data_IF_862432499578
#
_entry.id   IF_862432499578
#
_cell.length_a   1.000
_cell.length_b   1.000
_cell.length_c   1.000
_cell.angle_alpha   90.00
_cell.angle_beta   90.00
_cell.angle_gamma   90.00
#
_symmetry.space_group_name_H-M   'P 1'
#
loop_
_entity.id
_entity.type
_entity.pdbx_description
1 polymer ?
#
# COMPACT_ATOMS: atom_id res chain seq x y z
N UNK A 1 24.11 9.59 16.56
CA UNK A 1 24.39 10.08 18.08
C UNK A 1 25.65 11.25 17.98
N UNK A 2 25.22 12.49 16.99
CA UNK A 2 25.59 12.98 16.29
C UNK A 2 25.29 15.05 16.32
N UNK A 3 23.83 14.46 16.39
CA UNK A 3 22.94 16.28 16.17
C UNK A 3 23.29 16.76 17.35
N UNK A 4 23.54 16.48 18.44
CA UNK A 4 24.05 17.59 20.09
C UNK A 4 25.73 17.80 19.92
N UNK A 5 25.99 17.79 19.52
CA UNK A 5 27.43 17.97 19.15
C UNK A 5 27.26 19.18 18.79
N UNK A 6 26.42 19.49 17.66
CA UNK A 6 26.35 20.52 16.95
C UNK A 6 25.34 21.51 17.35
N UNK A 7 24.42 21.50 18.00
CA UNK A 7 23.55 22.47 18.80
C UNK A 7 24.53 23.76 19.24
N UNK A 8 24.42 24.79 18.51
CA UNK A 8 24.56 25.89 18.80
C UNK A 8 24.24 26.69 19.93
N UNK A 9 24.95 26.16 20.71
CA UNK A 9 23.98 26.34 22.51
C UNK A 9 23.20 27.83 22.24
N UNK A 10 21.83 27.74 22.44
CA UNK A 10 21.18 28.11 22.23
C UNK A 10 20.72 29.10 23.66
N UNK A 11 21.28 30.50 23.94
CA UNK A 11 21.02 31.26 25.51
C UNK A 11 20.09 31.27 25.87
N UNK A 12 19.69 30.54 26.96
CA UNK A 12 17.99 30.22 27.60
C UNK A 12 18.08 31.76 28.48
N UNK A 13 18.98 33.20 28.21
CA UNK A 13 18.93 34.37 29.05
C UNK A 13 17.86 35.31 27.90
N UNK A 14 17.21 34.79 28.21
CA UNK A 14 15.77 35.87 27.56
C UNK A 14 15.54 37.41 28.46
N UNK A 15 16.19 38.51 27.82
CA UNK A 15 16.09 39.85 28.57
C UNK A 15 14.85 40.27 28.15
N UNK A 16 13.83 40.86 28.74
CA UNK A 16 12.60 41.79 28.53
C UNK A 16 12.87 43.25 29.08
N UNK A 17 13.12 43.82 28.15
CA UNK A 17 13.37 45.72 28.09
C UNK A 17 12.08 46.40 28.06
N UNK A 18 11.02 46.76 28.69
CA UNK A 18 10.07 46.91 28.34
C UNK A 18 8.93 46.03 27.81
N UNK A 19 8.14 46.05 27.07
CA UNK A 19 6.93 45.32 26.38
C UNK A 19 7.90 44.85 25.15
N UNK A 20 9.02 44.28 24.90
CA UNK A 20 9.35 44.16 23.35
C UNK A 20 10.26 43.21 23.93
N UNK A 21 10.05 41.91 23.99
CA UNK A 21 10.73 40.68 23.48
C UNK A 21 12.06 40.73 22.38
N UNK A 22 13.51 41.28 22.95
CA UNK A 22 14.62 41.05 22.40
C UNK A 22 14.91 39.52 22.50
N UNK A 23 15.41 39.55 20.68
CA UNK A 23 15.89 38.32 20.18
C UNK A 23 17.01 38.03 20.92
N UNK A 24 17.79 36.87 21.11
CA UNK A 24 19.06 36.42 21.92
C UNK A 24 20.06 37.06 20.55
N UNK A 25 21.13 37.50 21.49
CA UNK A 25 22.36 38.51 20.24
C UNK A 25 22.60 36.21 19.77
N UNK A 26 23.33 37.38 18.56
CA UNK A 26 24.02 36.20 17.86
C UNK A 26 24.99 35.83 18.51
N UNK A 27 25.18 34.51 18.59
CA UNK A 27 26.25 33.67 20.32
C UNK A 27 27.16 34.72 20.15
N UNK A 28 27.26 35.64 21.15
CA UNK A 28 28.51 35.92 22.11
C UNK A 28 29.31 34.85 22.58
N UNK A 29 30.43 34.42 21.42
CA UNK A 29 31.77 33.72 22.20
C UNK A 29 31.90 34.13 23.56
N UNK A 30 31.44 33.56 24.22
CA UNK A 30 31.65 33.52 25.96
C UNK A 30 32.43 33.27 26.19
N UNK A 31 33.50 33.60 27.17
CA UNK A 31 34.70 32.92 27.49
C UNK A 31 33.92 31.62 28.52
N UNK A 32 32.88 31.89 28.96
CA UNK A 32 31.87 31.13 29.81
C UNK A 32 31.31 30.00 28.61
N UNK A 33 30.61 30.36 27.72
CA UNK A 33 30.28 29.68 26.64
C UNK A 33 31.78 28.09 26.61
N UNK A 34 32.61 28.87 25.44
CA UNK A 34 34.31 28.37 25.61
C UNK A 34 34.49 27.09 26.39
N UNK A 35 34.50 27.74 27.83
CA UNK A 35 34.75 26.77 28.66
C UNK A 35 34.14 25.85 28.83
N UNK A 36 32.44 26.00 28.95
CA UNK A 36 31.67 24.78 29.11
C UNK A 36 31.48 23.49 27.98
N UNK A 37 32.02 24.36 26.50
CA UNK A 37 32.38 23.23 25.23
C UNK A 37 33.36 22.73 25.53
N UNK A 38 34.33 23.61 25.98
CA UNK A 38 35.83 22.48 26.01
C UNK A 38 35.39 21.38 27.08
N UNK A 39 35.00 21.14 28.18
CA UNK A 39 34.60 20.55 29.39
C UNK A 39 34.00 19.69 28.77
N UNK A 40 33.05 19.53 28.23
CA UNK A 40 32.05 18.76 27.47
C UNK A 40 32.63 18.00 26.57
N UNK A 41 33.51 18.38 25.50
CA UNK A 41 34.56 18.24 25.06
C UNK A 41 35.42 17.41 25.55
N UNK A 42 36.06 17.54 26.25
CA UNK A 42 37.09 16.62 27.08
C UNK A 42 35.99 15.46 28.31
N UNK A 43 35.08 15.61 28.32
CA UNK A 43 34.25 14.91 29.18
C UNK A 43 33.33 13.91 28.06
N UNK A 44 33.93 14.01 26.88
CA UNK A 44 33.51 13.13 26.00
C UNK A 44 33.32 11.52 26.32
N UNK A 45 32.33 10.73 25.91
CA UNK A 45 32.17 9.64 25.82
C UNK A 45 31.96 8.54 27.40
N UNK A 46 31.41 9.69 28.59
CA UNK A 46 31.51 9.10 29.58
C UNK A 46 32.52 9.28 30.78
N UNK A 47 33.59 10.27 30.54
CA UNK A 47 34.97 10.54 30.65
C UNK A 47 34.01 11.82 32.10
N UNK A 48 34.57 11.77 33.53
CA UNK A 48 34.97 12.61 34.45
C UNK A 48 34.34 14.39 33.88
N UNK A 49 33.49 14.79 34.26
CA UNK A 49 33.67 16.63 34.10
C UNK A 49 34.67 17.26 35.03
N UNK A 50 34.53 16.15 36.20
CA UNK A 50 35.66 17.03 37.76
C UNK A 50 36.87 17.06 37.08
N UNK A 51 37.30 15.62 36.26
CA UNK A 51 38.68 15.37 36.39
C UNK A 51 38.97 16.39 35.16
N UNK A 52 38.18 16.58 34.41
CA UNK A 52 38.55 17.29 32.88
C UNK A 52 38.26 18.97 34.17
N UNK A 53 37.73 19.44 34.80
CA UNK A 53 38.14 20.35 35.05
C UNK A 53 39.17 20.86 36.17
N UNK A 54 39.94 19.63 36.62
CA UNK A 54 41.32 19.75 37.27
C UNK A 54 42.41 20.11 36.09
N UNK A 55 42.29 20.38 35.01
CA UNK A 55 42.98 19.98 33.83
C UNK A 55 42.69 20.97 32.67
N UNK A 56 41.68 21.69 32.87
CA UNK A 56 40.68 23.09 32.12
C UNK A 56 42.34 23.64 31.03
N UNK A 57 43.37 24.16 31.91
CA UNK A 57 44.10 25.07 31.67
C UNK A 57 45.08 23.83 30.61
N UNK A 58 44.84 23.05 30.27
CA UNK A 58 45.70 22.25 28.88
C UNK A 58 45.11 22.23 27.49
N UNK A 59 43.46 22.66 27.52
CA UNK A 59 42.63 22.67 26.46
C UNK A 59 41.60 23.78 26.81
N UNK A 60 42.03 25.29 27.61
CA UNK A 60 40.87 25.98 27.40
C UNK A 60 42.29 27.13 27.57
N UNK A 61 41.87 28.21 26.86
CA UNK A 61 43.08 29.25 27.50
C UNK A 61 42.61 30.23 28.35
N UNK A 62 42.90 29.90 29.52
CA UNK A 62 42.56 30.38 31.10
C UNK A 62 43.83 31.65 32.08
N UNK A 63 44.69 32.12 30.67
CA UNK A 63 46.03 32.53 31.33
C UNK A 63 46.00 33.89 31.90
N UNK A 64 44.66 34.15 31.81
CA UNK A 64 44.29 36.14 32.36
C UNK A 64 43.75 35.60 33.42
N UNK A 65 43.31 34.61 33.84
CA UNK A 65 43.07 34.48 35.21
C UNK A 65 43.96 34.10 36.22
N UNK A 66 43.77 34.31 37.96
CA UNK A 66 44.70 33.94 38.36
C UNK A 66 44.42 32.55 38.73
N UNK A 67 44.93 31.60 39.83
CA UNK A 67 44.74 30.65 39.95
C UNK A 67 43.56 30.16 41.55
N UNK A 68 43.23 31.14 42.25
CA UNK A 68 42.14 30.72 42.61
C UNK A 68 40.56 31.00 41.59
N UNK A 69 40.64 32.36 40.88
CA UNK A 69 40.08 32.50 40.04
C UNK A 69 39.13 31.38 38.80
N UNK A 70 40.58 30.96 38.36
CA UNK A 70 40.48 29.52 37.84
C UNK A 70 40.20 28.58 38.32
N UNK A 71 39.94 27.94 39.29
CA UNK A 71 39.41 26.96 40.33
C UNK A 71 37.59 27.70 40.73
N UNK A 72 37.15 28.80 40.80
CA UNK A 72 36.27 29.11 40.94
C UNK A 72 35.38 29.33 39.90
N UNK A 73 35.84 29.44 38.27
CA UNK A 73 35.46 29.83 37.09
C UNK A 73 34.90 28.47 36.61
N UNK A 74 35.96 27.10 36.77
CA UNK A 74 36.15 25.81 36.93
C UNK A 74 34.80 24.99 37.48
N UNK A 75 34.82 25.38 38.95
CA UNK A 75 33.75 24.98 39.91
C UNK A 75 32.33 25.34 39.55
N UNK A 76 32.30 26.77 38.94
CA UNK A 76 31.06 26.84 38.49
C UNK A 76 30.38 26.55 37.34
N UNK A 77 31.27 26.46 36.38
CA UNK A 77 31.39 25.56 34.95
C UNK A 77 30.44 23.99 35.08
N UNK A 78 31.58 23.24 36.24
CA UNK A 78 30.76 22.07 36.72
C UNK A 78 29.94 22.18 37.29
N UNK A 79 29.77 23.00 38.00
CA UNK A 79 28.04 22.85 38.52
C UNK A 79 27.24 22.96 37.76
N UNK A 80 26.78 23.82 36.59
CA UNK A 80 26.03 24.38 35.65
C UNK A 80 26.13 23.29 34.71
N UNK A 81 27.11 22.62 34.38
CA UNK A 81 27.20 21.47 33.12
C UNK A 81 26.62 20.57 33.93
N UNK A 82 26.73 19.47 35.50
CA UNK A 82 25.44 19.03 36.22
C UNK A 82 24.20 19.07 36.34
N UNK A 83 23.71 20.63 36.24
CA UNK A 83 22.11 20.72 36.02
C UNK A 83 22.53 20.46 34.63
N UNK A 84 22.35 20.78 33.75
CA UNK A 84 22.31 20.48 32.05
C UNK A 84 21.97 19.47 31.85
N UNK A 85 23.16 18.68 32.25
CA UNK A 85 23.18 17.05 32.30
C UNK A 85 21.91 16.14 32.78
N UNK A 86 21.72 16.85 34.10
CA UNK A 86 20.42 16.06 34.69
C UNK A 86 19.25 16.44 33.97
N UNK A 87 19.19 17.81 33.37
CA UNK A 87 17.73 17.76 32.68
C UNK A 87 17.90 17.38 31.54
N UNK A 88 19.02 17.36 30.77
CA UNK A 88 18.75 16.71 29.46
C UNK A 88 19.05 14.62 29.64
N UNK A 89 19.10 14.40 31.02
CA UNK A 89 18.82 12.58 30.84
C UNK A 89 17.46 12.61 31.11
N UNK A 90 16.77 14.21 31.93
CA UNK A 90 15.59 14.04 32.61
C UNK A 90 14.47 14.12 31.18
N UNK A 91 14.93 14.85 30.36
CA UNK A 91 13.86 15.20 28.66
C UNK A 91 14.48 13.74 28.43
N UNK A 92 15.69 13.34 28.03
CA UNK A 92 16.25 11.94 26.83
C UNK A 92 15.06 10.48 27.03
N UNK A 93 14.66 10.69 26.04
CA UNK A 93 13.55 9.32 26.07
C UNK A 93 12.50 9.52 26.21
N UNK A 94 11.92 10.93 27.03
CA UNK A 94 10.34 11.19 27.11
C UNK A 94 9.86 10.76 25.64
N UNK A 95 10.13 11.45 24.51
CA UNK A 95 9.70 11.52 23.25
C UNK A 95 10.58 9.86 22.68
N UNK A 96 9.48 9.47 22.19
CA UNK A 96 9.90 8.01 21.73
C UNK A 96 9.18 8.10 19.87
N UNK A 97 9.95 8.07 18.75
CA UNK A 97 9.11 7.60 17.61
C UNK A 97 9.43 6.17 17.12
N UNK A 98 8.42 5.14 16.54
CA UNK A 98 8.38 4.51 16.35
C UNK A 98 8.00 4.27 14.43
N UNK A 99 8.41 3.45 14.21
CA UNK A 99 8.03 3.41 12.62
C UNK A 99 7.08 2.31 12.37
N UNK A 100 5.71 2.49 12.00
CA UNK A 100 4.63 1.77 11.54
C UNK A 100 4.16 1.87 10.25
N UNK A 101 3.75 0.64 9.55
CA UNK A 101 3.25 1.12 8.33
C UNK A 101 1.55 0.74 8.18
N UNK A 102 0.94 -0.08 9.04
CA UNK A 102 -0.03 -0.39 9.41
C UNK A 102 -1.00 -0.13 10.92
N UNK A 103 -2.31 0.90 10.98
CA UNK A 103 -3.00 0.70 12.23
C UNK A 103 -4.09 -0.20 11.85
N UNK A 104 -4.30 -0.34 12.90
CA UNK A 104 -6.27 -0.66 13.63
C UNK A 104 -6.44 -0.11 14.46
N UNK A 105 -8.08 -0.15 13.98
CA UNK A 105 -8.66 0.46 14.95
C UNK A 105 -10.21 -0.23 15.28
N UNK A 106 -10.39 -0.29 16.25
CA UNK A 106 -10.94 -1.55 16.86
C UNK A 106 -11.92 -0.78 18.23
N UNK A 107 -12.94 -1.55 18.82
CA UNK A 107 -13.24 -1.34 20.43
C UNK A 107 -12.21 -1.96 21.16
N UNK A 108 -12.23 -1.60 22.66
CA UNK A 108 -11.42 -2.16 23.23
C UNK A 108 -11.27 -3.78 23.67
N UNK A 109 -12.47 -4.00 23.55
CA UNK A 109 -12.62 -5.17 23.71
C UNK A 109 -12.09 -6.38 22.48
N UNK A 110 -12.23 -6.24 21.25
CA UNK A 110 -11.90 -6.55 20.09
C UNK A 110 -10.08 -6.62 20.22
N UNK A 111 -9.88 -5.25 20.47
CA UNK A 111 -7.89 -4.90 20.64
C UNK A 111 -7.35 -5.71 21.38
N UNK A 112 -8.48 -6.23 22.37
CA UNK A 112 -7.68 -7.21 23.69
C UNK A 112 -7.66 -8.63 23.11
N UNK A 113 -8.87 -9.26 22.16
CA UNK A 113 -8.95 -10.37 22.03
C UNK A 113 -7.91 -10.85 20.74
N UNK A 114 -7.77 -9.49 19.66
CA UNK A 114 -6.59 -9.77 18.61
C UNK A 114 -5.40 -9.77 19.25
N UNK A 115 -5.27 -9.61 20.15
CA UNK A 115 -3.95 -9.55 20.90
C UNK A 115 -3.52 -10.91 21.44
N UNK A 116 -4.09 -11.12 22.14
CA UNK A 116 -4.64 -12.87 22.74
C UNK A 116 -4.48 -13.76 21.03
N UNK A 117 -5.14 -13.58 20.11
CA UNK A 117 -5.34 -14.54 19.29
C UNK A 117 -3.65 -15.21 17.88
N UNK A 118 -3.81 -16.68 18.45
CA UNK A 118 -2.53 -17.06 18.36
C UNK A 118 -1.87 -16.90 17.13
N UNK A 119 -2.88 -16.70 15.90
CA UNK A 119 -2.52 -16.92 14.86
C UNK A 119 -2.35 -16.03 14.13
N UNK A 120 -2.87 -14.90 14.38
CA UNK A 120 -2.41 -13.47 14.61
C UNK A 120 -0.55 -12.69 14.97
N UNK A 121 0.12 -13.72 15.64
CA UNK A 121 1.04 -13.42 16.79
C UNK A 121 2.33 -13.24 15.41
N UNK A 122 2.19 -13.62 14.48
CA UNK A 122 3.23 -13.55 13.05
C UNK A 122 2.96 -11.90 12.44
N UNK A 123 1.97 -10.89 13.02
CA UNK A 123 2.00 -9.63 12.35
C UNK A 123 2.65 -8.63 13.57
N UNK A 124 3.10 -8.98 14.49
CA UNK A 124 3.50 -8.44 15.68
C UNK A 124 3.04 -7.12 16.05
N UNK A 125 1.84 -7.30 16.57
CA UNK A 125 0.96 -6.12 16.60
C UNK A 125 0.89 -5.53 17.98
N UNK A 126 1.36 -4.37 18.18
CA UNK A 126 1.46 -3.83 19.80
C UNK A 126 0.90 -2.66 19.84
N UNK A 127 0.06 -2.62 21.34
CA UNK A 127 -0.92 -1.84 21.80
C UNK A 127 -0.28 -0.36 21.70
N UNK A 128 -1.09 0.64 21.30
CA UNK A 128 -0.41 2.07 21.13
C UNK A 128 -1.72 2.88 21.94
N UNK A 129 -3.30 2.39 21.42
CA UNK A 129 -3.83 3.08 22.20
C UNK A 129 -4.85 1.91 22.74
N UNK A 130 -6.07 1.86 23.48
CA UNK A 130 -6.93 1.55 24.14
C UNK A 130 -7.82 0.80 22.93
N UNK A 131 -8.03 1.58 22.19
CA UNK A 131 -8.34 1.27 20.33
C UNK A 131 -7.72 1.04 19.28
N UNK A 132 -6.57 1.17 19.28
CA UNK A 132 -5.67 1.56 18.53
C UNK A 132 -4.21 0.17 18.48
N UNK A 133 -3.93 -0.36 17.41
CA UNK A 133 -2.99 -1.65 17.10
C UNK A 133 -1.94 -0.40 16.30
N UNK A 134 -0.65 -1.18 16.42
CA UNK A 134 -0.25 -0.87 15.41
C UNK A 134 0.78 -2.24 15.09
N UNK A 135 1.16 -2.07 13.85
CA UNK A 135 1.47 -3.25 12.72
C UNK A 135 3.05 -2.84 12.16
N UNK A 136 4.20 -3.74 12.35
CA UNK A 136 5.21 -3.31 11.50
C UNK A 136 4.67 -3.95 9.62
N UNK A 137 3.90 -4.32 9.79
CA UNK A 137 3.54 -5.16 8.08
C UNK A 137 2.71 -4.05 7.50
N UNK A 138 2.29 -4.48 5.78
CA UNK A 138 1.77 -3.74 5.33
C UNK A 138 0.48 -3.40 5.45
N UNK A 139 -0.48 -2.41 5.33
CA UNK A 139 -2.19 -2.72 5.37
C UNK A 139 -2.61 -4.17 4.75
N UNK A 140 -2.57 -4.30 3.50
CA UNK A 140 -3.11 -5.74 2.76
C UNK A 140 -3.00 -6.46 3.51
N UNK A 141 -1.84 -6.97 4.00
CA UNK A 141 -1.05 -8.08 4.41
C UNK A 141 -1.89 -8.08 5.80
N UNK A 142 -2.00 -6.98 6.72
CA UNK A 142 -3.14 -7.16 7.71
C UNK A 142 -4.47 -7.78 7.84
N UNK A 143 -4.78 -6.91 6.83
CA UNK A 143 -6.38 -7.09 6.28
C UNK A 143 -6.62 -8.63 5.96
N UNK A 144 -5.59 -8.93 5.23
CA UNK A 144 -6.08 -10.38 4.73
C UNK A 144 -5.51 -11.21 6.01
N UNK A 145 -4.46 -11.06 6.54
CA UNK A 145 -4.64 -12.28 7.97
C UNK A 145 -5.56 -11.79 8.74
N UNK A 146 -6.15 -11.04 9.26
CA UNK A 146 -7.43 -10.42 10.20
C UNK A 146 -8.52 -11.08 9.55
N UNK A 147 -8.68 -11.31 8.12
CA UNK A 147 -9.68 -12.11 7.48
C UNK A 147 -9.96 -13.33 7.67
N UNK A 148 -8.41 -14.13 7.80
CA UNK A 148 -7.94 -15.23 7.70
C UNK A 148 -8.21 -15.87 8.99
N UNK A 149 -8.40 -14.93 10.41
CA UNK A 149 -8.44 -15.26 11.44
C UNK A 149 -9.96 -14.78 11.65
N UNK A 150 -11.02 -15.19 10.87
CA UNK A 150 -12.27 -15.11 10.72
C UNK A 150 -12.75 -13.25 11.14
N UNK A 151 -11.96 -12.81 11.43
CA UNK A 151 -12.24 -11.30 11.53
C UNK A 151 -13.00 -10.32 9.91
N UNK A 152 -14.02 -9.33 10.05
CA UNK A 152 -14.07 -8.39 9.24
C UNK A 152 -13.73 -7.47 9.31
N UNK A 153 -12.58 -6.94 9.14
CA UNK A 153 -11.56 -5.43 8.92
C UNK A 153 -11.95 -4.67 7.69
N UNK A 154 -12.01 -3.35 7.68
CA UNK A 154 -12.34 -2.90 6.50
C UNK A 154 -10.90 -1.86 6.08
N UNK A 155 -10.64 -1.53 5.36
CA UNK A 155 -9.65 -0.59 4.89
C UNK A 155 -9.69 0.89 5.18
N UNK A 156 -9.50 1.68 5.79
CA UNK A 156 -9.33 2.85 5.75
C UNK A 156 -8.19 3.49 5.52
N UNK A 157 -8.09 4.60 4.85
CA UNK A 157 -7.17 5.79 3.79
C UNK A 157 -6.91 6.49 5.26
N UNK A 158 -5.82 7.46 4.65
CA UNK A 158 -4.66 8.36 5.71
C UNK A 158 -5.59 9.60 6.36
N UNK A 159 -7.06 9.59 6.04
CA UNK A 159 -8.18 10.48 6.57
C UNK A 159 -8.68 9.74 7.60
N UNK A 160 -9.16 8.70 7.42
CA UNK A 160 -9.99 7.58 8.20
C UNK A 160 -10.89 7.60 7.66
N UNK A 161 -10.89 7.70 6.20
CA UNK A 161 -12.28 7.68 5.13
C UNK A 161 -12.47 6.16 4.98
N UNK A 162 -13.48 5.27 4.80
CA UNK A 162 -13.65 3.79 5.10
C UNK A 162 -13.47 3.39 3.03
N UNK A 163 -12.22 2.72 3.04
CA UNK A 163 -12.03 2.61 1.15
C UNK A 163 -12.95 1.23 1.61
N UNK A 164 -13.91 1.44 0.37
CA UNK A 164 -14.66 -0.02 0.24
C UNK A 164 -14.07 -0.68 -0.71
N UNK A 165 -13.03 -1.12 -0.61
CA UNK A 165 -12.26 -2.52 -1.16
C UNK A 165 -13.68 -2.68 -2.08
N UNK A 166 -14.25 -2.90 -3.19
CA UNK A 166 -14.68 -3.55 -4.18
C UNK A 166 -14.00 -5.21 -4.26
N UNK A 167 -14.62 -6.00 -3.09
CA UNK A 167 -13.98 -7.12 -3.33
C UNK A 167 -13.88 -8.01 -4.78
N UNK A 168 -12.23 -8.16 -4.80
CA UNK A 168 -12.03 -9.15 -6.10
C UNK A 168 -12.37 -10.23 -5.58
N UNK A 169 -13.82 -10.58 -5.45
CA UNK A 169 -14.23 -12.37 -5.12
C UNK A 169 -12.28 -12.73 -5.46
N UNK A 170 -11.85 -13.75 -4.68
CA UNK A 170 -10.84 -14.70 -4.21
C UNK A 170 -11.92 -16.00 -4.54
N UNK A 171 -12.69 -15.76 -5.66
CA UNK A 171 -13.75 -16.80 -6.08
C UNK A 171 -12.73 -17.91 -5.70
N UNK A 172 -12.98 -19.33 -4.52
CA UNK A 172 -12.47 -20.35 -4.52
C UNK A 172 -12.04 -21.33 -5.59
N UNK A 173 -10.50 -21.54 -5.42
CA UNK A 173 -9.55 -21.88 -6.38
C UNK A 173 -10.32 -23.06 -7.68
N UNK A 174 -10.99 -22.84 -8.72
CA UNK A 174 -11.64 -23.23 -9.88
C UNK A 174 -11.01 -23.93 -9.87
N UNK A 175 -10.98 -25.02 -10.59
CA UNK A 175 -10.11 -26.29 -11.60
C UNK A 175 -9.24 -25.27 -12.22
N UNK A 176 -8.10 -24.80 -12.19
CA UNK A 176 -7.37 -24.18 -13.18
C UNK A 176 -7.64 -24.06 -14.76
N UNK A 177 -8.42 -22.86 -14.91
CA UNK A 177 -8.77 -22.72 -15.92
C UNK A 177 -7.41 -22.31 -16.43
N UNK A 178 -7.20 -22.62 -17.82
CA UNK A 178 -5.82 -21.54 -18.28
C UNK A 178 -6.03 -20.74 -18.34
N UNK A 179 -4.84 -20.25 -17.77
CA UNK A 179 -4.27 -18.99 -17.59
C UNK A 179 -4.91 -17.88 -18.77
N UNK A 180 -6.07 -16.79 -18.34
CA UNK A 180 -6.24 -15.69 -19.15
C UNK A 180 -5.11 -15.06 -19.76
N UNK A 181 -5.01 -15.75 -21.20
CA UNK A 181 -3.76 -15.15 -21.92
C UNK A 181 -4.23 -14.21 -21.91
N UNK A 182 -2.69 -13.10 -21.49
CA UNK A 182 -2.49 -12.00 -21.21
C UNK A 182 -3.06 -11.27 -22.43
N UNK A 183 -4.06 -10.38 -22.25
CA UNK A 183 -4.58 -9.45 -22.91
C UNK A 183 -3.62 -8.66 -24.14
N UNK A 184 -3.60 -9.77 -25.61
CA UNK A 184 -2.63 -9.14 -26.35
C UNK A 184 -2.72 -7.84 -26.82
N UNK A 185 -1.41 -7.57 -26.16
CA UNK A 185 -1.72 -5.98 -26.77
C UNK A 185 -1.85 -5.65 -28.25
N UNK A 186 -3.12 -5.64 -28.41
CA UNK A 186 -3.48 -5.44 -30.16
C UNK A 186 -2.42 -4.39 -30.58
N UNK A 187 -1.60 -5.07 -31.72
CA UNK A 187 -0.83 -4.17 -32.38
C UNK A 187 -0.93 -2.98 -32.30
N UNK A 188 -0.40 -2.00 -32.16
CA UNK A 188 -0.49 -0.36 -32.01
C UNK A 188 -0.11 -0.30 -33.30
N UNK A 189 -1.00 -0.07 -34.18
CA UNK A 189 -1.49 0.31 -35.92
C UNK A 189 -1.01 1.60 -35.68
N UNK A 190 -0.16 2.09 -36.54
CA UNK A 190 0.50 3.68 -36.74
C UNK A 190 -0.56 4.41 -37.49
N UNK A 191 -0.71 5.67 -36.91
CA UNK A 191 -1.66 6.51 -37.25
C UNK A 191 -2.05 6.60 -38.82
N UNK A 192 -0.65 6.84 -39.70
CA UNK A 192 -1.16 7.09 -40.50
C UNK A 192 -1.38 5.84 -41.55
N UNK A 193 -1.44 4.59 -40.86
CA UNK A 193 -1.82 3.44 -41.70
C UNK A 193 -3.09 2.97 -41.22
N UNK A 194 -3.70 3.73 -39.77
CA UNK A 194 -5.04 3.38 -39.66
C UNK A 194 -5.67 4.77 -40.55
N UNK A 195 -5.64 5.77 -40.57
CA UNK A 195 -5.74 7.15 -41.63
C UNK A 195 -6.03 6.18 -42.91
N UNK A 196 -5.04 5.29 -43.33
CA UNK A 196 -5.26 4.86 -44.41
C UNK A 196 -6.09 3.75 -45.18
N UNK A 197 -6.59 3.09 -44.05
CA UNK A 197 -7.59 2.07 -43.90
C UNK A 197 -9.08 2.72 -43.81
N UNK A 198 -8.95 3.72 -43.00
CA UNK A 198 -9.90 4.35 -42.62
C UNK A 198 -10.63 5.31 -43.91
N UNK A 199 -9.82 5.97 -44.85
CA UNK A 199 -9.62 6.31 -46.05
C UNK A 199 -10.08 5.37 -46.66
N UNK A 200 -9.40 4.44 -47.15
CA UNK A 200 -10.14 2.97 -48.22
C UNK A 200 -11.45 2.43 -48.00
N UNK A 201 -11.77 2.49 -46.53
CA UNK A 201 -12.98 2.14 -46.20
C UNK A 201 -14.19 2.76 -44.99
N UNK A 202 -14.55 3.78 -45.89
CA UNK A 202 -15.37 5.28 -44.79
C UNK A 202 -15.99 4.55 -44.46
N UNK A 203 -16.86 3.58 -45.02
CA UNK A 203 -18.43 2.93 -44.55
C UNK A 203 -18.20 1.72 -43.88
N UNK A 204 -16.92 0.79 -43.83
CA UNK A 204 -16.28 -0.43 -43.20
C UNK A 204 -17.29 -1.49 -43.80
N UNK A 205 -17.47 -1.33 -44.81
CA UNK A 205 -17.86 -2.34 -45.96
C UNK A 205 -17.13 -4.02 -46.06
N UNK A 206 -15.66 -3.50 -46.15
CA UNK A 206 -15.06 -4.85 -46.07
C UNK A 206 -15.16 -5.53 -44.97
N UNK A 207 -16.08 -5.26 -43.50
CA UNK A 207 -16.00 -6.40 -42.56
C UNK A 207 -17.14 -7.17 -42.60
N UNK A 208 -17.42 -8.39 -43.51
CA UNK A 208 -18.29 -8.84 -43.47
C UNK A 208 -19.76 -9.45 -42.68
N UNK A 209 -20.62 -8.84 -42.62
CA UNK A 209 -21.57 -9.38 -42.07
C UNK A 209 -21.96 -8.16 -41.12
N UNK A 210 -23.06 -7.34 -42.12
CA UNK A 210 -23.95 -6.34 -41.44
C UNK A 210 -25.54 -6.82 -42.30
N UNK A 211 -25.41 -8.24 -42.49
CA UNK A 211 -26.80 -8.57 -42.59
C UNK A 211 -26.84 -9.72 -41.25
N UNK A 212 -28.35 -9.16 -40.51
CA UNK A 212 -28.83 -9.89 -39.63
C UNK A 212 -28.72 -11.50 -39.80
N UNK A 213 -27.85 -12.29 -39.84
CA UNK A 213 -27.88 -13.43 -40.49
C UNK A 213 -29.39 -14.23 -39.41
N UNK A 214 -30.20 -14.98 -40.54
CA UNK A 214 -31.30 -15.79 -39.62
C UNK A 214 -30.86 -16.38 -38.50
N UNK A 215 -29.85 -17.13 -38.34
CA UNK A 215 -29.24 -17.90 -37.38
C UNK A 215 -29.10 -16.79 -35.86
N UNK A 216 -28.82 -15.28 -35.68
CA UNK A 216 -28.48 -14.68 -34.79
C UNK A 216 -30.34 -14.38 -34.20
N UNK A 217 -31.14 -13.91 -35.38
CA UNK A 217 -32.41 -13.93 -35.06
C UNK A 217 -33.16 -15.36 -33.92
N UNK A 218 -32.64 -16.56 -34.50
CA UNK A 218 -33.01 -17.18 -33.78
C UNK A 218 -32.74 -17.66 -32.39
N UNK A 219 -31.42 -16.97 -32.90
CA UNK A 219 -30.11 -16.81 -31.27
C UNK A 219 -31.18 -15.96 -30.05
N UNK A 220 -31.54 -14.48 -30.50
CA UNK A 220 -32.13 -13.86 -29.81
C UNK A 220 -33.00 -14.28 -29.46
N UNK A 221 -34.05 -14.71 -29.80
CA UNK A 221 -35.62 -15.51 -29.24
C UNK A 221 -35.05 -16.46 -28.33
N UNK A 222 -33.93 -17.47 -28.47
CA UNK A 222 -34.06 -18.45 -27.57
C UNK A 222 -33.13 -18.37 -26.38
N UNK A 223 -32.49 -17.20 -26.52
CA UNK A 223 -32.10 -16.86 -25.21
C UNK A 223 -32.07 -15.41 -24.88
N UNK A 224 -32.92 -14.50 -24.68
CA UNK A 224 -33.28 -13.46 -24.33
C UNK A 224 -32.03 -12.97 -23.60
N UNK A 225 -30.88 -14.03 -22.60
CA UNK A 225 -30.04 -13.44 -21.67
C UNK A 225 -28.90 -13.35 -21.92
N UNK A 226 -28.74 -13.29 -23.19
CA UNK A 226 -27.58 -12.73 -24.23
C UNK A 226 -27.37 -11.71 -24.68
N UNK A 227 -26.02 -10.72 -24.69
CA UNK A 227 -26.42 -9.51 -25.31
C UNK A 227 -26.60 -9.46 -27.14
N UNK A 228 -26.43 -8.52 -28.00
CA UNK A 228 -26.85 -8.75 -29.01
C UNK A 228 -25.16 -8.81 -29.68
N UNK A 229 -24.15 -8.70 -28.94
CA UNK A 229 -22.38 -8.64 -29.33
C UNK A 229 -22.29 -10.31 -29.15
N UNK A 230 -22.89 -11.15 -28.02
CA UNK A 230 -22.67 -12.34 -27.59
C UNK A 230 -23.57 -13.23 -29.09
N UNK A 231 -24.70 -12.39 -29.28
CA UNK A 231 -25.60 -13.52 -30.06
C UNK A 231 -24.79 -13.38 -31.90
N UNK A 232 -24.06 -12.31 -32.06
CA UNK A 232 -23.64 -12.10 -33.35
C UNK A 232 -22.51 -13.35 -33.33
N UNK A 233 -21.84 -12.99 -31.97
CA UNK A 233 -20.55 -14.00 -31.99
C UNK A 233 -20.83 -15.52 -32.09
N UNK A 234 -21.68 -15.64 -31.36
CA UNK A 234 -22.06 -17.40 -31.64
C UNK A 234 -22.76 -17.62 -32.79
N UNK A 235 -23.73 -16.70 -33.72
CA UNK A 235 -24.19 -17.02 -34.94
C UNK A 235 -22.92 -17.13 -35.89
N UNK A 236 -21.93 -16.06 -35.82
CA UNK A 236 -20.54 -16.14 -36.78
C UNK A 236 -19.70 -17.10 -36.47
N UNK A 237 -19.85 -18.06 -35.14
CA UNK A 237 -19.21 -19.00 -34.81
C UNK A 237 -19.71 -19.96 -35.52
N UNK A 238 -20.88 -20.15 -35.38
CA UNK A 238 -21.67 -21.73 -36.19
C UNK A 238 -22.01 -21.62 -37.52
N UNK A 239 -21.55 -20.47 -37.92
CA UNK A 239 -21.67 -19.91 -39.60
C UNK A 239 -20.24 -20.33 -40.09
N UNK A 240 -19.29 -19.97 -39.02
CA UNK A 240 -17.99 -20.06 -39.83
C UNK A 240 -16.95 -21.27 -39.28
N UNK A 241 -18.06 -22.20 -37.98
CA UNK A 241 -17.34 -23.12 -37.76
C UNK A 241 -16.19 -23.17 -36.76
N UNK A 242 -16.48 -21.89 -36.03
CA UNK A 242 -15.01 -21.20 -35.05
C UNK A 242 -15.32 -21.94 -33.76
N UNK A 243 -14.52 -21.80 -32.79
CA UNK A 243 -14.53 -21.92 -31.23
C UNK A 243 -14.74 -20.50 -30.92
N UNK A 244 -15.27 -21.05 -29.92
CA UNK A 244 -15.61 -20.35 -28.58
C UNK A 244 -16.14 -21.01 -27.55
N UNK A 245 -15.76 -19.41 -26.64
CA UNK A 245 -15.85 -20.27 -25.11
C UNK A 245 -16.95 -19.43 -24.17
N UNK A 246 -17.86 -20.63 -23.82
CA UNK A 246 -19.04 -20.15 -23.37
C UNK A 246 -19.27 -20.63 -22.02
N UNK A 247 -19.72 -19.37 -21.05
CA UNK A 247 -20.18 -19.98 -19.76
C UNK A 247 -21.79 -20.72 -19.74
N UNK A 248 -21.71 -22.34 -19.18
CA UNK A 248 -23.13 -22.98 -19.45
C UNK A 248 -23.42 -23.10 -18.05
N UNK A 249 -24.49 -23.61 -18.14
CA UNK A 249 -25.55 -23.65 -16.81
C UNK A 249 -26.22 -25.28 -17.02
N UNK A 250 -25.54 -25.93 -16.27
CA UNK A 250 -26.23 -27.23 -16.30
C UNK A 250 -27.75 -27.58 -15.92
N UNK A 251 -28.52 -28.93 -15.44
CA UNK A 251 -29.74 -28.77 -15.11
C UNK A 251 -29.70 -29.31 -13.41
N UNK A 252 -28.60 -29.32 -12.83
CA UNK A 252 -28.54 -29.23 -11.50
C UNK A 252 -28.04 -28.15 -10.88
N UNK A 253 -28.28 -26.86 -11.73
CA UNK A 253 -27.12 -25.31 -11.30
C UNK A 253 -25.85 -25.26 -11.66
N UNK A 254 -24.93 -26.14 -11.34
CA UNK A 254 -23.98 -25.93 -11.96
C UNK A 254 -22.98 -25.33 -12.94
N UNK A 255 -22.31 -24.14 -12.89
CA UNK A 255 -22.17 -23.72 -14.37
C UNK A 255 -20.30 -24.06 -14.25
N UNK A 256 -19.97 -23.93 -15.70
CA UNK A 256 -18.80 -24.42 -15.94
C UNK A 256 -18.85 -23.62 -17.41
N UNK A 257 -17.63 -23.59 -17.45
CA UNK A 257 -17.21 -22.46 -18.66
C UNK A 257 -16.42 -23.94 -19.75
N UNK A 258 -16.59 -23.99 -21.01
CA UNK A 258 -16.48 -24.60 -21.89
C UNK A 258 -16.28 -24.23 -23.12
N UNK A 259 -14.49 -24.25 -23.52
CA UNK A 259 -14.82 -24.18 -25.30
C UNK A 259 -15.27 -24.96 -26.18
N UNK A 260 -15.78 -24.84 -26.91
CA UNK A 260 -16.90 -25.50 -27.89
C UNK A 260 -16.60 -24.96 -29.51
N UNK A 261 -16.50 -25.79 -30.47
CA UNK A 261 -16.84 -25.72 -31.79
C UNK A 261 -18.72 -26.15 -32.38
N UNK A 262 -18.90 -24.94 -32.60
CA UNK A 262 -20.56 -25.41 -32.63
C UNK A 262 -20.26 -25.29 -34.00
N UNK A 263 -21.64 -26.32 -34.49
CA UNK A 263 -21.35 -27.03 -35.62
C UNK A 263 -23.08 -26.58 -36.05
N UNK A 264 -23.90 -26.89 -35.69
CA UNK A 264 -25.49 -26.43 -35.95
C UNK A 264 -26.51 -26.18 -34.77
N UNK A 265 -27.42 -24.96 -35.07
CA UNK A 265 -28.65 -24.98 -34.09
C UNK A 265 -29.52 -25.99 -34.89
N UNK A 266 -30.11 -26.60 -33.45
CA UNK A 266 -31.48 -27.20 -34.04
C UNK A 266 -32.59 -27.47 -33.15
N UNK A 267 -33.38 -26.75 -33.09
CA UNK A 267 -34.33 -26.40 -32.27
C UNK A 267 -34.18 -25.45 -31.10
N UNK A 268 -33.98 -25.78 -30.18
CA UNK A 268 -33.47 -24.91 -28.82
C UNK A 268 -32.16 -25.79 -28.21
N UNK A 269 -31.69 -26.75 -28.68
CA UNK A 269 -30.06 -27.43 -29.05
C UNK A 269 -29.26 -26.83 -30.13
N UNK A 270 -28.02 -26.57 -29.28
CA UNK A 270 -26.90 -26.00 -30.10
C UNK A 270 -26.16 -27.58 -30.06
N UNK A 271 -25.76 -28.13 -31.24
CA UNK A 271 -24.74 -29.16 -31.61
C UNK A 271 -23.62 -28.60 -31.34
N UNK A 272 -21.98 -28.90 -30.59
CA UNK A 272 -21.24 -28.72 -31.03
C UNK A 272 -19.98 -29.56 -30.55
N UNK A 273 -19.08 -29.75 -30.54
CA UNK A 273 -17.50 -30.60 -30.76
C UNK A 273 -17.15 -30.05 -28.51
N UNK A 274 -17.43 -30.19 -28.05
CA UNK A 274 -16.76 -29.89 -26.45
C UNK A 274 -15.15 -30.39 -26.22
N UNK A 275 -14.51 -29.63 -26.29
CA UNK A 275 -13.01 -29.69 -26.02
C UNK A 275 -12.60 -29.90 -24.87
N UNK A 276 -13.52 -29.54 -23.75
CA UNK A 276 -13.24 -30.12 -22.27
C UNK A 276 -13.50 -31.71 -22.18
N UNK A 277 -14.41 -32.20 -22.62
CA UNK A 277 -15.11 -33.68 -22.71
C UNK A 277 -14.44 -34.46 -23.93
N UNK A 278 -13.34 -33.81 -25.14
CA UNK A 278 -13.58 -34.57 -26.19
C UNK A 278 -14.42 -35.32 -27.13
N UNK A 279 -15.37 -34.85 -27.15
CA UNK A 279 -16.59 -35.43 -27.56
C UNK A 279 -17.59 -34.29 -28.22
N UNK A 280 -18.85 -34.92 -28.92
CA UNK A 280 -19.68 -33.91 -29.40
C UNK A 280 -21.00 -34.45 -28.66
N UNK A 281 -21.41 -33.33 -28.27
CA UNK A 281 -22.81 -32.31 -27.35
C UNK A 281 -23.23 -31.56 -27.85
N UNK A 282 -24.92 -31.97 -26.97
CA UNK A 282 -26.06 -30.89 -27.04
C UNK A 282 -25.51 -29.84 -26.09
N UNK A 283 -25.93 -28.38 -26.41
CA UNK A 283 -26.59 -27.31 -25.35
C UNK A 283 -27.76 -26.52 -25.44
N UNK A 284 -27.96 -26.32 -24.55
CA UNK A 284 -29.80 -25.99 -24.67
C UNK A 284 -29.50 -24.76 -24.75
N UNK A 285 -29.42 -23.69 -25.61
CA UNK A 285 -29.07 -22.14 -26.03
C UNK A 285 -29.52 -21.12 -24.88
N UNK A 286 -30.87 -21.35 -24.15
CA UNK A 286 -31.55 -20.51 -22.88
C UNK A 286 -30.38 -21.37 -21.78
N UNK A 287 -29.44 -22.17 -21.58
CA UNK A 287 -28.58 -22.27 -20.34
C UNK A 287 -27.31 -21.40 -20.93
N UNK A 288 -26.91 -21.30 -21.95
CA UNK A 288 -25.96 -20.27 -22.18
C UNK A 288 -25.95 -18.89 -21.33
N UNK A 289 -25.22 -18.72 -20.25
CA UNK A 289 -24.88 -17.62 -20.06
C UNK A 289 -24.46 -16.69 -20.33
N UNK A 290 -23.04 -16.59 -20.83
CA UNK A 290 -21.87 -15.87 -22.16
C UNK A 290 -21.69 -16.42 -22.97
N UNK A 291 -20.56 -15.85 -24.19
CA UNK A 291 -20.17 -16.12 -24.95
C UNK A 291 -19.04 -15.31 -25.24
N UNK A 292 -17.79 -15.71 -25.63
CA UNK A 292 -16.45 -15.31 -25.81
C UNK A 292 -15.39 -15.98 -26.67
N UNK A 293 -14.56 -14.79 -27.61
CA UNK A 293 -13.80 -15.75 -28.54
C UNK A 293 -12.71 -16.59 -27.70
N UNK A 294 -12.13 -17.82 -28.63
CA UNK A 294 -11.33 -18.25 -27.89
C UNK A 294 -9.73 -17.64 -28.44
N UNK A 295 -9.08 -17.60 -27.32
CA UNK A 295 -7.53 -17.15 -27.25
C UNK A 295 -6.77 -17.67 -27.54
#
# INVERSE_FOLDING_TARGET
MTAWLMLEHAPTSREIRGDKELAPPLPLASAAGGLRRAMLCAARGGLSLRVAGEHVDWFFPLHLYGPGELRDKAAAAIRELEYLVKDVARLHGKIRVRGMRSCVVAEEALISEILHTRSLAKLSLARVAPTVLSSSHEPHEVLARLRAAGLSPVAEDATGTVIVEKQQEHRAAAPRSPTRAASRVRPRMDAEKLAARLLADPDGTDSGGSDISETSARLAQLNPGLTDTEIILLADAIEAQRDVLISYRNKAGNRTAREIQPHQLYGRWLEAWCHLRDAQRDFTVANIESVAPVG
#
